data_IF_960881178273
#
_entry.id   IF_960881178273
#
_cell.length_a   1.000
_cell.length_b   1.000
_cell.length_c   1.000
_cell.angle_alpha   90.00
_cell.angle_beta   90.00
_cell.angle_gamma   90.00
#
_symmetry.space_group_name_H-M   'P 1'
#
loop_
_entity.id
_entity.type
_entity.pdbx_description
1 polymer ?
#
# COMPACT_ATOMS: atom_id res chain seq x y z
N UNK A 1 -41.05 9.85 26.19
CA UNK A 1 -40.58 9.10 24.94
C UNK A 1 -39.70 8.73 25.45
N UNK A 2 -38.88 7.53 25.98
CA UNK A 2 -37.66 6.64 26.02
C UNK A 2 -36.67 6.32 24.91
N UNK A 3 -35.65 7.30 25.24
CA UNK A 3 -34.59 7.01 23.81
C UNK A 3 -34.28 5.58 23.56
N UNK A 4 -34.33 5.27 22.40
CA UNK A 4 -34.13 3.25 22.74
C UNK A 4 -32.55 3.49 23.22
N UNK A 5 -32.16 2.48 24.12
CA UNK A 5 -30.95 2.36 24.15
C UNK A 5 -30.00 2.30 23.44
N UNK A 6 -28.91 2.48 23.20
CA UNK A 6 -27.91 2.76 21.79
C UNK A 6 -26.93 1.23 22.15
N UNK A 7 -26.93 0.79 20.83
CA UNK A 7 -27.40 -1.17 20.07
C UNK A 7 -25.60 -0.92 20.91
N UNK A 8 -24.42 -0.05 21.14
CA UNK A 8 -23.62 -0.02 21.32
C UNK A 8 -22.44 -0.32 23.13
N UNK A 9 -22.26 -1.56 23.05
CA UNK A 9 -22.06 -1.67 24.57
C UNK A 9 -20.75 -0.89 25.39
N UNK A 10 -20.08 -0.58 24.44
CA UNK A 10 -18.00 0.00 24.71
C UNK A 10 -18.31 1.49 25.02
N UNK A 11 -17.63 1.41 25.86
CA UNK A 11 -17.66 3.36 26.42
C UNK A 11 -16.88 3.60 25.70
N UNK A 12 -16.72 5.07 25.30
CA UNK A 12 -15.87 5.87 24.32
C UNK A 12 -14.75 5.35 24.33
N UNK A 13 -13.76 5.55 25.82
CA UNK A 13 -12.70 5.56 25.97
C UNK A 13 -11.91 3.98 26.03
N UNK A 14 -13.02 2.96 26.26
CA UNK A 14 -12.20 1.47 25.51
C UNK A 14 -12.57 0.97 24.14
N UNK A 15 -13.42 2.40 23.72
CA UNK A 15 -13.50 1.97 21.66
C UNK A 15 -12.47 2.32 21.44
N UNK A 16 -12.06 3.63 21.75
CA UNK A 16 -10.46 3.88 21.09
C UNK A 16 -9.34 3.29 21.53
N UNK A 17 -9.42 2.97 22.55
CA UNK A 17 -8.37 1.58 22.93
C UNK A 17 -8.20 0.50 22.01
N UNK A 18 -9.63 -0.22 21.84
CA UNK A 18 -9.93 -1.14 20.97
C UNK A 18 -9.31 -0.76 19.58
N UNK A 19 -9.51 0.23 19.02
CA UNK A 19 -9.24 0.81 17.59
C UNK A 19 -7.97 0.96 17.62
N UNK A 20 -7.09 1.38 18.54
CA UNK A 20 -5.79 1.41 18.42
C UNK A 20 -5.03 0.25 18.47
N UNK A 21 -5.01 -0.30 19.41
CA UNK A 21 -5.14 -2.02 19.43
C UNK A 21 -5.47 -2.93 18.46
N UNK A 22 -6.49 -2.31 18.05
CA UNK A 22 -6.94 -3.44 16.63
C UNK A 22 -6.20 -2.86 15.49
N UNK A 23 -5.52 -1.70 15.23
CA UNK A 23 -4.95 -1.39 14.05
C UNK A 23 -3.96 -1.91 14.18
N UNK A 24 -2.95 -1.93 15.61
CA UNK A 24 -1.85 -2.13 15.69
C UNK A 24 -1.59 -3.72 15.54
N UNK A 25 -2.11 -4.28 15.93
CA UNK A 25 -2.49 -5.74 15.62
C UNK A 25 -2.49 -6.05 14.62
N UNK A 26 -3.31 -5.26 13.37
CA UNK A 26 -4.22 -5.68 11.97
C UNK A 26 -2.61 -5.20 11.28
N UNK A 27 -2.25 -4.40 11.55
CA UNK A 27 -0.84 -4.19 10.94
C UNK A 27 0.02 -4.77 10.86
N UNK A 28 0.61 -5.33 11.92
CA UNK A 28 1.85 -6.48 12.31
C UNK A 28 1.27 -8.02 11.80
N UNK A 29 -0.01 -8.27 11.72
CA UNK A 29 -0.43 -9.29 11.13
C UNK A 29 -0.49 -9.19 9.60
N UNK A 30 -1.13 -8.34 9.20
CA UNK A 30 -1.06 -8.35 7.50
C UNK A 30 0.57 -7.57 7.12
N UNK A 31 1.25 -7.03 8.00
CA UNK A 31 2.63 -6.92 7.86
C UNK A 31 3.30 -8.19 7.76
N UNK A 32 3.24 -9.22 8.45
CA UNK A 32 3.79 -10.28 8.48
C UNK A 32 3.86 -11.08 7.52
N UNK A 33 1.89 -11.11 6.83
CA UNK A 33 1.77 -12.26 5.80
C UNK A 33 2.64 -11.57 4.77
N UNK A 34 2.89 -10.31 4.77
CA UNK A 34 3.23 -9.77 3.61
C UNK A 34 4.43 -9.75 3.41
N UNK A 35 5.39 -10.01 4.39
CA UNK A 35 6.84 -10.34 4.83
C UNK A 35 6.68 -11.82 4.57
N UNK A 36 6.18 -12.62 4.50
CA UNK A 36 5.88 -14.38 4.59
C UNK A 36 6.01 -14.94 2.64
N UNK A 37 5.14 -13.71 2.33
CA UNK A 37 4.74 -13.62 0.71
C UNK A 37 6.13 -14.66 -0.21
N UNK A 38 6.34 -15.46 -0.79
CA UNK A 38 7.46 -16.24 -1.75
C UNK A 38 7.53 -15.09 -3.24
N UNK A 39 8.73 -14.84 -3.29
CA UNK A 39 9.09 -13.94 -4.63
C UNK A 39 8.30 -14.17 -5.72
N UNK A 40 7.98 -15.67 -5.70
CA UNK A 40 7.36 -16.58 -6.98
C UNK A 40 6.61 -15.44 -7.03
N UNK A 41 5.20 -15.26 -5.98
CA UNK A 41 3.96 -14.75 -6.41
C UNK A 41 4.47 -13.00 -6.96
N UNK A 42 5.18 -12.28 -5.84
CA UNK A 42 5.56 -11.19 -6.25
C UNK A 42 6.40 -11.26 -8.17
N UNK A 43 6.86 -11.92 -8.48
CA UNK A 43 7.43 -11.63 -10.00
C UNK A 43 6.76 -11.29 -10.78
N UNK A 44 5.40 -11.73 -10.95
CA UNK A 44 3.96 -11.26 -11.73
C UNK A 44 2.58 -10.41 -11.18
N UNK A 45 2.60 -10.17 -12.23
CA UNK A 45 1.11 -9.03 -11.80
C UNK A 45 -0.03 -9.79 -11.24
N UNK A 46 -0.32 -9.76 -10.21
CA UNK A 46 -1.93 -10.10 -9.87
C UNK A 46 -2.54 -9.58 -10.52
N UNK A 47 -3.86 -10.38 -10.09
CA UNK A 47 -5.38 -9.21 -10.62
C UNK A 47 -5.79 -7.77 -9.79
N UNK A 48 -5.20 -8.19 -8.46
CA UNK A 48 -4.64 -7.47 -7.71
C UNK A 48 -3.99 -5.75 -8.31
N UNK A 49 -2.53 -6.12 -8.46
CA UNK A 49 -1.43 -5.38 -8.54
C UNK A 49 -1.02 -5.16 -10.57
N UNK A 50 -1.58 -6.03 -11.15
CA UNK A 50 -1.49 -5.59 -12.31
C UNK A 50 -1.96 -4.37 -13.22
N UNK A 51 -1.25 -3.39 -14.10
CA UNK A 51 -2.20 -1.94 -14.85
C UNK A 51 -3.61 -2.23 -15.05
N UNK A 52 -4.19 -0.97 -14.76
CA UNK A 52 -5.25 -0.72 -14.87
C UNK A 52 -5.70 -0.48 -16.59
N UNK A 53 -6.41 -1.35 -17.19
CA UNK A 53 -6.47 -0.63 -19.36
C UNK A 53 -7.15 0.39 -19.56
N UNK A 54 -7.59 1.23 -18.37
CA UNK A 54 -7.65 2.97 -18.85
C UNK A 54 -6.08 3.72 -18.73
N UNK A 55 -5.10 3.08 -19.17
CA UNK A 55 -3.91 4.34 -19.02
C UNK A 55 -3.01 4.61 -17.85
N UNK A 56 -3.27 3.66 -17.00
CA UNK A 56 -2.44 4.08 -16.03
C UNK A 56 -1.11 3.66 -16.20
N UNK A 57 0.00 4.66 -16.23
CA UNK A 57 1.00 4.87 -16.33
C UNK A 57 1.52 5.80 -15.77
N UNK A 58 3.38 5.92 -15.32
CA UNK A 58 3.77 7.22 -14.73
C UNK A 58 3.13 8.24 -14.75
N UNK A 59 2.76 9.20 -16.12
CA UNK A 59 2.82 9.99 -16.75
C UNK A 59 1.63 10.18 -16.23
N UNK A 60 0.52 9.62 -16.29
CA UNK A 60 -0.78 9.54 -15.51
C UNK A 60 -1.28 10.02 -14.28
N UNK A 61 -0.09 8.91 -13.62
CA UNK A 61 -0.18 9.69 -11.79
C UNK A 61 0.78 11.05 -11.98
N UNK A 62 1.43 11.26 -12.66
CA UNK A 62 2.24 12.36 -12.50
C UNK A 62 1.15 13.60 -12.61
N UNK A 63 0.41 13.62 -13.78
CA UNK A 63 -0.82 14.59 -14.17
C UNK A 63 -1.58 14.91 -13.28
N UNK A 64 -1.91 13.86 -12.61
CA UNK A 64 -3.33 14.10 -11.86
C UNK A 64 -2.99 13.95 -10.50
N UNK A 65 -1.71 13.61 -9.86
CA UNK A 65 -1.45 13.45 -8.45
C UNK A 65 -0.14 14.24 -7.83
N UNK A 66 0.78 14.96 -9.07
CA UNK A 66 1.99 15.18 -8.78
C UNK A 66 2.65 14.44 -8.02
N UNK A 67 2.89 12.93 -8.05
CA UNK A 67 3.40 12.38 -7.02
C UNK A 67 4.90 12.66 -6.28
N UNK A 68 5.81 13.03 -7.37
CA UNK A 68 7.06 13.58 -7.65
C UNK A 68 7.37 14.53 -5.96
N UNK A 69 6.41 15.23 -6.52
CA UNK A 69 5.95 16.95 -5.58
C UNK A 69 6.03 16.37 -3.80
N UNK A 70 5.38 15.37 -3.29
CA UNK A 70 4.94 14.53 -2.29
C UNK A 70 5.00 13.33 -1.40
N UNK A 71 5.41 12.65 -2.54
CA UNK A 71 6.10 11.36 -1.89
C UNK A 71 7.20 10.84 -1.11
N UNK A 72 8.17 12.22 -1.10
CA UNK A 72 9.19 12.14 -0.39
C UNK A 72 8.55 12.44 1.38
N UNK A 73 7.59 12.71 1.29
CA UNK A 73 6.96 12.96 3.16
C UNK A 73 6.08 11.60 3.78
N UNK A 74 6.27 10.76 2.13
CA UNK A 74 5.99 9.02 3.36
C UNK A 74 6.54 8.49 3.73
N UNK A 75 6.96 7.97 4.57
CA UNK A 75 7.98 7.19 5.22
C UNK A 75 8.25 6.09 4.15
N UNK A 76 9.56 5.91 4.06
CA UNK A 76 9.76 4.64 3.41
C UNK A 76 10.14 3.86 4.39
N UNK A 77 9.24 2.53 4.64
CA UNK A 77 8.98 1.21 5.06
C UNK A 77 9.98 0.40 5.02
N UNK A 78 10.21 0.26 3.74
CA UNK A 78 10.81 -0.93 2.97
C UNK A 78 12.35 -1.11 3.67
N UNK A 79 12.95 -0.43 4.48
CA UNK A 79 13.80 -0.54 5.20
C UNK A 79 13.57 -1.32 6.57
N UNK A 80 12.34 -1.14 7.48
CA UNK A 80 12.32 -1.26 8.61
C UNK A 80 11.97 -2.79 8.81
N UNK A 81 12.05 -3.65 7.71
CA UNK A 81 11.98 -5.28 7.60
C UNK A 81 13.69 -5.61 7.21
N UNK A 82 13.83 -6.66 8.18
CA UNK A 82 15.22 -7.38 7.57
C UNK A 82 15.32 -7.42 5.89
N UNK A 83 15.84 -6.68 5.00
CA UNK A 83 16.31 -7.43 3.72
C UNK A 83 15.30 -6.35 3.47
N UNK A 84 15.16 -5.84 3.25
CA UNK A 84 14.37 -4.24 2.89
C UNK A 84 15.13 -3.64 1.85
N UNK A 85 14.74 -2.86 0.77
CA UNK A 85 15.76 -1.97 -0.34
C UNK A 85 14.54 -0.76 0.14
N UNK A 86 16.47 0.27 0.31
CA UNK A 86 15.87 1.78 0.23
C UNK A 86 15.34 1.79 -1.17
N UNK A 87 14.37 2.74 -1.30
CA UNK A 87 14.29 3.28 -2.43
C UNK A 87 14.03 4.22 -3.33
N UNK A 88 14.94 5.37 -2.71
CA UNK A 88 15.31 6.74 -2.65
C UNK A 88 15.83 6.65 -3.80
N UNK A 89 16.63 5.53 -4.59
CA UNK A 89 17.24 5.82 -5.99
C UNK A 89 17.01 4.84 -6.62
N UNK A 90 16.30 5.39 -8.08
CA UNK A 90 15.77 3.99 -9.00
C UNK A 90 16.52 4.46 -10.12
N UNK A 91 18.02 4.63 -10.37
CA UNK A 91 18.49 5.52 -11.31
C UNK A 91 20.10 4.85 -10.93
N UNK A 92 20.54 4.12 -12.34
CA UNK A 92 21.22 3.26 -12.25
C UNK A 92 21.77 1.98 -11.77
N UNK A 93 20.39 1.46 -11.52
CA UNK A 93 20.28 0.02 -10.36
C UNK A 93 20.30 -1.17 -11.61
N UNK A 94 21.20 -2.51 -11.63
CA UNK A 94 21.61 -3.45 -12.21
C UNK A 94 20.10 -4.40 -12.28
N UNK A 95 20.15 -5.46 -13.57
CA UNK A 95 18.69 -6.16 -13.73
C UNK A 95 18.27 -6.45 -12.60
N UNK A 96 18.95 -7.35 -11.82
CA UNK A 96 18.67 -7.84 -10.83
C UNK A 96 18.08 -7.10 -9.53
N UNK A 97 18.87 -6.09 -9.12
CA UNK A 97 18.58 -5.05 -8.34
C UNK A 97 16.90 -4.50 -8.46
N UNK A 98 16.67 -4.06 -9.82
CA UNK A 98 15.83 -3.55 -10.78
C UNK A 98 14.80 -4.85 -10.25
N UNK A 99 14.91 -5.62 -10.85
CA UNK A 99 13.72 -7.05 -10.43
C UNK A 99 13.15 -7.07 -9.19
N UNK A 100 14.36 -7.13 -7.90
CA UNK A 100 13.70 -6.71 -6.88
C UNK A 100 12.63 -5.54 -6.26
N UNK A 101 13.09 -5.04 -6.45
CA UNK A 101 12.90 -3.71 -6.10
C UNK A 101 11.09 -3.71 -6.86
N UNK A 102 11.03 -4.01 -8.23
CA UNK A 102 9.25 -4.55 -8.96
C UNK A 102 8.84 -5.29 -7.47
N UNK A 103 9.12 -6.30 -6.74
CA UNK A 103 8.88 -7.28 -6.12
C UNK A 103 8.43 -6.78 -4.53
N UNK A 104 9.17 -6.34 -4.38
CA UNK A 104 9.12 -4.96 -2.87
C UNK A 104 8.15 -3.75 -3.52
N UNK A 105 7.92 -3.27 -4.40
CA UNK A 105 6.82 -2.84 -4.75
C UNK A 105 5.75 -3.36 -4.72
N UNK A 106 5.25 -4.27 -5.42
CA UNK A 106 3.98 -5.45 -5.23
C UNK A 106 3.67 -5.78 -3.84
N UNK A 107 4.80 -6.45 -3.17
CA UNK A 107 4.35 -6.52 -1.56
C UNK A 107 4.01 -5.41 -0.64
N UNK A 108 4.75 -4.05 -1.20
CA UNK A 108 3.71 -3.00 -0.50
C UNK A 108 2.75 -3.15 -1.05
N UNK A 109 1.94 -3.10 -1.82
CA UNK A 109 0.77 -2.84 -2.84
C UNK A 109 0.00 -3.65 -1.94
N UNK A 110 0.40 -5.20 -2.00
CA UNK A 110 -0.74 -5.78 -1.35
C UNK A 110 -0.82 -5.94 0.39
N UNK A 111 0.42 -5.55 0.59
CA UNK A 111 0.37 -5.28 2.14
C UNK A 111 -0.70 -3.94 2.52
N UNK A 112 -0.76 -2.90 1.65
CA UNK A 112 -1.44 -1.44 2.26
C UNK A 112 -3.04 -2.24 1.21
N UNK A 113 -3.31 -3.12 0.83
CA UNK A 113 -4.69 -3.25 0.24
C UNK A 113 -4.63 -4.23 1.01
N UNK A 114 -4.31 -5.15 1.90
CA UNK A 114 -4.67 -5.64 3.16
C UNK A 114 -4.91 -4.99 4.49
N UNK A 115 -4.03 -3.97 4.65
CA UNK A 115 -4.06 -2.94 5.41
C UNK A 115 -5.72 -2.20 5.67
N UNK A 116 -6.13 -1.66 4.47
CA UNK A 116 -7.34 -1.08 4.17
C UNK A 116 -8.76 -1.33 4.83
N UNK A 117 -9.16 -2.92 4.53
CA UNK A 117 -10.40 -3.41 5.09
C UNK A 117 -10.43 -3.49 6.47
N UNK A 118 -9.81 -3.71 7.60
CA UNK A 118 -9.46 -3.39 8.82
C UNK A 118 -10.29 -2.42 9.43
N UNK A 119 -11.28 -1.39 8.41
CA UNK A 119 -12.35 -0.54 9.11
C UNK A 119 -13.86 -1.39 9.49
N UNK A 120 -14.06 -2.16 8.31
CA UNK A 120 -15.03 -2.80 8.21
C UNK A 120 -15.36 -4.16 9.81
N UNK A 121 -14.01 -4.13 10.48
CA UNK A 121 -13.60 -4.81 11.87
C UNK A 121 -14.45 -4.31 12.78
N UNK A 122 -14.16 -2.25 12.44
CA UNK A 122 -14.85 -1.93 13.71
C UNK A 122 -15.90 -1.87 13.90
N UNK A 123 -17.01 -2.12 12.88
CA UNK A 123 -17.78 -1.95 13.12
C UNK A 123 -18.66 -2.96 14.09
N UNK A 124 -18.27 -3.58 14.18
CA UNK A 124 -18.23 -4.69 15.95
C UNK A 124 -18.84 -3.66 16.69
N UNK A 125 -18.15 -2.65 17.24
CA UNK A 125 -17.46 -2.06 18.36
C UNK A 125 -18.08 -0.53 18.20
N UNK A 126 -17.61 0.20 16.74
CA UNK A 126 -18.28 1.28 16.68
C UNK A 126 -19.56 1.49 16.20
N UNK A 127 -20.23 2.82 16.63
CA UNK A 127 -21.50 3.65 15.52
C UNK A 127 -20.72 4.03 14.44
N UNK A 128 -22.27 4.12 13.48
CA UNK A 128 -21.68 4.39 12.02
C UNK A 128 -20.79 5.37 12.07
N UNK A 129 -20.81 6.40 12.54
CA UNK A 129 -20.18 7.78 12.52
C UNK A 129 -18.68 7.05 12.53
N UNK A 130 -18.29 6.50 13.81
CA UNK A 130 -16.51 5.72 14.14
C UNK A 130 -16.30 5.25 13.08
N UNK A 131 -17.02 4.39 12.51
CA UNK A 131 -16.96 3.51 11.12
C UNK A 131 -16.38 4.10 9.79
N UNK A 132 -17.41 4.96 9.83
CA UNK A 132 -16.57 6.42 8.41
C UNK A 132 -15.61 6.79 9.18
N UNK A 133 -15.18 7.22 10.20
CA UNK A 133 -13.92 7.98 10.52
C UNK A 133 -12.80 6.91 10.45
N UNK A 134 -13.20 5.43 10.76
CA UNK A 134 -12.15 4.94 10.38
C UNK A 134 -11.95 4.13 9.12
N UNK A 135 -13.02 4.23 8.00
CA UNK A 135 -12.72 4.48 7.17
C UNK A 135 -11.81 5.07 6.02
N UNK A 136 -12.17 6.50 6.84
CA UNK A 136 -11.34 7.92 6.21
C UNK A 136 -10.32 7.87 7.20
N UNK A 137 -9.51 7.50 7.78
CA UNK A 137 -8.58 7.00 8.07
C UNK A 137 -7.82 6.17 7.57
N UNK A 138 -8.43 4.62 7.17
CA UNK A 138 -7.98 3.70 6.66
C UNK A 138 -7.39 4.36 5.10
N UNK A 139 -8.51 5.31 4.56
CA UNK A 139 -8.27 5.76 3.34
C UNK A 139 -6.91 6.67 2.87
N UNK A 140 -7.73 7.97 3.77
CA UNK A 140 -5.91 8.91 3.86
C UNK A 140 -4.53 8.32 4.20
N UNK A 141 -4.07 7.17 4.96
CA UNK A 141 -3.09 6.56 5.16
C UNK A 141 -2.61 5.31 3.93
N UNK A 142 -3.36 5.01 3.68
CA UNK A 142 -3.14 3.67 2.89
C UNK A 142 -3.33 3.94 1.25
N UNK A 143 -3.86 4.93 0.54
CA UNK A 143 -4.22 5.56 -0.64
C UNK A 143 -2.84 5.65 -1.46
N UNK A 144 -2.67 6.78 -0.90
CA UNK A 144 -1.57 8.01 -1.04
C UNK A 144 -0.21 6.56 -1.03
N UNK A 145 0.21 5.45 -0.26
CA UNK A 145 1.31 4.43 -0.26
C UNK A 145 0.58 3.79 -1.07
N UNK A 146 -0.39 3.08 -2.11
CA UNK A 146 -0.79 2.57 -3.06
C UNK A 146 -0.39 3.55 -4.41
N UNK A 147 -0.58 4.84 -4.40
CA UNK A 147 -0.45 5.44 -5.65
C UNK A 147 1.11 5.49 -5.82
N UNK A 148 1.62 5.99 -4.54
CA UNK A 148 3.43 6.06 -4.76
C UNK A 148 4.21 4.26 -5.64
N UNK A 149 3.76 3.54 -4.51
CA UNK A 149 4.08 2.13 -5.07
C UNK A 149 3.90 1.61 -6.24
N UNK A 150 2.53 1.95 -7.10
CA UNK A 150 2.46 1.60 -8.25
C UNK A 150 3.27 2.86 -9.01
N UNK A 151 3.20 3.77 -8.72
CA UNK A 151 4.01 4.71 -9.76
C UNK A 151 5.40 4.68 -9.55
N UNK A 152 6.49 4.00 -8.67
CA UNK A 152 7.09 3.81 -8.93
C UNK A 152 7.65 2.17 -9.60
N UNK A 153 6.56 1.51 -9.40
CA UNK A 153 6.46 0.24 -9.95
C UNK A 153 6.77 0.31 -11.48
N UNK A 154 5.41 1.05 -12.50
CA UNK A 154 5.80 1.48 -13.46
C UNK A 154 6.67 1.81 -14.15
N UNK A 155 7.52 2.68 -13.17
CA UNK A 155 8.43 3.70 -13.81
C UNK A 155 9.61 2.09 -13.74
N UNK A 156 9.75 1.32 -12.68
CA UNK A 156 10.94 0.50 -12.78
C UNK A 156 10.35 -0.36 -14.21
N UNK A 157 9.65 -0.66 -14.59
CA UNK A 157 9.15 -1.49 -15.36
C UNK A 157 9.31 -1.27 -17.16
N UNK A 158 8.96 0.27 -17.12
CA UNK A 158 9.19 0.85 -18.03
C UNK A 158 10.56 1.25 -18.72
N UNK A 159 12.00 1.34 -17.58
CA UNK A 159 13.06 1.37 -17.52
C UNK A 159 13.67 0.25 -17.64
N UNK A 160 12.94 -1.29 -17.43
CA UNK A 160 13.24 -2.24 -18.11
C UNK A 160 13.09 -2.81 -19.69
N UNK A 161 12.13 -2.34 -20.17
CA UNK A 161 11.73 -2.45 -21.92
C UNK A 161 12.82 -1.72 -22.57
N UNK A 162 13.09 -0.23 -22.57
CA UNK A 162 13.77 0.57 -23.18
C UNK A 162 15.17 0.17 -23.06
N UNK A 163 15.58 -0.83 -22.22
CA UNK A 163 17.35 -1.61 -21.97
C UNK A 163 17.09 -2.71 -23.11
N UNK A 164 15.82 -3.65 -22.98
CA UNK A 164 15.90 -4.72 -23.79
C UNK A 164 15.99 -4.15 -25.52
N UNK A 165 14.85 -3.20 -25.72
CA UNK A 165 14.96 -2.62 -27.11
C UNK A 165 16.36 -2.40 -27.63
N UNK A 166 17.44 -1.44 -26.81
CA UNK A 166 18.83 -1.22 -27.15
C UNK A 166 19.42 -2.09 -27.38
N UNK A 167 19.43 -3.64 -26.39
CA UNK A 167 20.14 -4.60 -26.67
C UNK A 167 19.93 -5.10 -28.26
N UNK A 168 19.37 -5.59 -28.49
CA UNK A 168 18.12 -6.39 -29.30
C UNK A 168 18.18 -5.85 -30.81
N UNK A 169 18.75 -4.18 -30.51
CA UNK A 169 19.06 -3.43 -32.37
C UNK A 169 20.57 -3.61 -32.82
N UNK A 170 21.47 -4.15 -32.45
CA UNK A 170 23.21 -4.45 -32.37
C UNK A 170 23.33 -5.65 -33.65
#
# INVERSE_FOLDING_TARGET
MEEPPSPHPVSGPLASLLCAAGWLLWSLVVGYIGHRLPARILEHDSWLTRPRPWGESPASYERRLRIRQWKHWLPDAGATFAGGVRKASLVGRDPPTRRRLVQETRRAELVHLGLWPFWLVTALWLPPAGVLLNLLFATAFNLPCLWVQRFNRLRLQGLASTTKDSTSGC
#
